data_IF_163076447272
#
_entry.id   IF_163076447272
#
_cell.length_a   1.000
_cell.length_b   1.000
_cell.length_c   1.000
_cell.angle_alpha   90.00
_cell.angle_beta   90.00
_cell.angle_gamma   90.00
#
_symmetry.space_group_name_H-M   'P 1'
#
loop_
_entity.id
_entity.type
_entity.pdbx_description
1 polymer ?
#
# COMPACT_ATOMS: atom_id res chain seq x y z
N UNK A 1 -48.06 -78.82 -11.10
CA UNK A 1 -48.29 -78.15 -9.83
C UNK A 1 -47.65 -77.30 -9.47
N UNK A 2 -47.85 -76.06 -9.78
CA UNK A 2 -47.20 -75.00 -10.10
C UNK A 2 -47.29 -74.35 -8.31
N UNK A 3 -46.60 -74.27 -7.36
CA UNK A 3 -46.78 -73.42 -6.18
C UNK A 3 -47.04 -71.63 -6.44
N UNK A 4 -47.79 -71.06 -5.59
CA UNK A 4 -47.67 -69.56 -6.05
C UNK A 4 -46.87 -68.85 -5.36
N UNK A 5 -45.99 -67.95 -6.41
CA UNK A 5 -44.64 -66.91 -5.78
C UNK A 5 -45.40 -66.39 -4.70
N UNK A 6 -44.64 -65.54 -3.90
CA UNK A 6 -44.33 -65.17 -2.55
C UNK A 6 -44.21 -63.71 -3.04
N UNK A 7 -45.85 -62.99 -3.06
CA UNK A 7 -46.03 -61.57 -3.22
C UNK A 7 -45.08 -60.67 -1.85
N UNK A 8 -44.44 -60.11 -2.75
CA UNK A 8 -43.18 -59.06 -1.85
C UNK A 8 -44.25 -57.93 -1.65
N UNK A 9 -44.05 -58.28 -0.54
CA UNK A 9 -45.10 -56.82 0.82
C UNK A 9 -44.35 -55.52 0.24
N UNK A 10 -45.26 -54.67 -0.41
CA UNK A 10 -44.49 -53.52 -0.95
C UNK A 10 -44.27 -52.85 0.74
N UNK A 11 -43.27 -52.57 1.20
CA UNK A 11 -42.33 -51.73 1.82
C UNK A 11 -42.35 -50.16 1.26
N UNK A 12 -43.95 -49.46 1.40
CA UNK A 12 -43.99 -48.18 0.95
C UNK A 12 -42.96 -47.87 2.06
N UNK A 13 -42.45 -47.40 2.26
CA UNK A 13 -40.88 -46.80 2.80
C UNK A 13 -41.55 -45.36 2.27
N UNK A 14 -42.30 -44.57 3.94
CA UNK A 14 -42.84 -43.39 3.69
C UNK A 14 -41.88 -42.14 2.95
N UNK A 15 -41.69 -41.97 1.76
CA UNK A 15 -40.67 -41.33 1.21
C UNK A 15 -41.00 -40.00 1.97
N UNK A 16 -39.93 -39.71 2.94
CA UNK A 16 -39.46 -38.12 3.69
C UNK A 16 -39.98 -36.98 1.59
N UNK A 17 -40.53 -35.65 3.07
CA UNK A 17 -40.70 -35.18 1.72
C UNK A 17 -39.76 -34.52 1.61
N UNK A 18 -39.26 -34.41 -0.21
CA UNK A 18 -38.31 -34.24 -0.78
C UNK A 18 -37.63 -32.57 -0.58
N UNK A 19 -38.75 -31.46 -0.36
CA UNK A 19 -38.64 -30.41 0.32
C UNK A 19 -37.86 -30.42 1.70
N UNK A 20 -38.32 -31.21 2.62
CA UNK A 20 -37.32 -31.81 4.07
C UNK A 20 -36.24 -31.58 4.21
N UNK A 21 -35.57 -32.69 2.94
CA UNK A 21 -34.46 -33.24 2.38
C UNK A 21 -33.65 -32.08 1.93
N UNK A 22 -34.03 -31.21 1.26
CA UNK A 22 -33.52 -30.20 0.41
C UNK A 22 -33.49 -28.89 1.21
N UNK A 23 -34.04 -28.98 2.54
CA UNK A 23 -34.33 -27.70 3.65
C UNK A 23 -33.26 -27.99 4.36
N UNK A 24 -32.93 -29.17 4.91
CA UNK A 24 -31.84 -29.50 5.63
C UNK A 24 -30.09 -30.41 5.46
N UNK A 25 -30.28 -30.00 3.81
CA UNK A 25 -28.90 -30.02 2.91
C UNK A 25 -28.69 -28.57 2.75
N UNK A 26 -29.52 -27.82 2.94
CA UNK A 26 -29.55 -26.20 2.36
C UNK A 26 -28.80 -25.38 3.66
N UNK A 27 -29.55 -25.86 4.62
CA UNK A 27 -28.96 -25.39 6.29
C UNK A 27 -27.44 -25.61 6.20
N UNK A 28 -27.12 -26.91 5.92
CA UNK A 28 -26.07 -27.94 6.24
C UNK A 28 -25.02 -27.15 5.60
N UNK A 29 -25.24 -26.27 4.20
CA UNK A 29 -24.37 -25.61 3.56
C UNK A 29 -24.15 -24.75 4.08
N UNK A 30 -25.14 -23.63 4.11
CA UNK A 30 -24.95 -22.66 4.83
C UNK A 30 -24.02 -22.42 5.88
N UNK A 31 -24.51 -23.53 6.90
CA UNK A 31 -23.49 -23.55 8.41
C UNK A 31 -21.99 -23.82 7.98
N UNK A 32 -21.71 -24.57 6.71
CA UNK A 32 -20.31 -25.01 6.29
C UNK A 32 -20.02 -24.09 6.23
N UNK A 33 -20.07 -22.90 5.26
CA UNK A 33 -19.89 -21.98 4.26
C UNK A 33 -19.80 -20.85 5.26
N UNK A 34 -20.89 -20.44 6.37
CA UNK A 34 -20.25 -19.79 7.33
C UNK A 34 -19.40 -19.84 8.00
N UNK A 35 -19.40 -20.89 8.10
CA UNK A 35 -17.60 -21.53 9.06
C UNK A 35 -16.51 -21.41 8.41
N UNK A 36 -16.21 -21.86 7.43
CA UNK A 36 -15.42 -21.24 6.54
C UNK A 36 -15.05 -20.12 6.04
N UNK A 37 -15.52 -19.23 6.13
CA UNK A 37 -15.57 -17.60 5.69
C UNK A 37 -15.39 -17.50 6.82
N UNK A 38 -15.53 -17.43 8.70
CA UNK A 38 -15.12 -17.09 9.54
C UNK A 38 -13.79 -17.72 9.77
N UNK A 39 -13.60 -18.76 9.47
CA UNK A 39 -12.04 -19.16 9.78
C UNK A 39 -11.18 -18.44 8.64
N UNK A 40 -11.66 -18.34 7.51
CA UNK A 40 -10.76 -17.70 6.38
C UNK A 40 -10.59 -16.21 6.95
N UNK A 41 -11.64 -15.39 7.51
CA UNK A 41 -11.83 -13.94 7.67
C UNK A 41 -10.62 -14.39 8.92
N UNK A 42 -10.56 -14.84 10.04
CA UNK A 42 -9.72 -15.33 11.40
C UNK A 42 -7.76 -14.88 10.65
N UNK A 43 -8.04 -15.77 9.71
CA UNK A 43 -6.92 -16.23 8.91
C UNK A 43 -6.60 -15.27 8.39
N UNK A 44 -6.70 -14.49 7.33
CA UNK A 44 -6.51 -12.96 6.18
C UNK A 44 -6.59 -12.31 6.95
N UNK A 45 -7.23 -11.95 8.33
CA UNK A 45 -7.10 -10.38 8.79
C UNK A 45 -6.53 -10.48 10.08
N UNK A 46 -5.84 -11.70 10.43
CA UNK A 46 -5.06 -12.07 11.68
C UNK A 46 -6.03 -11.74 13.12
N UNK A 47 -5.10 -11.75 14.09
CA UNK A 47 -5.25 -11.49 15.34
C UNK A 47 -5.84 -9.89 15.76
N UNK A 48 -4.48 -9.35 14.90
CA UNK A 48 -4.01 -8.13 15.38
C UNK A 48 -4.92 -7.05 14.83
N UNK A 49 -5.64 -7.30 13.98
CA UNK A 49 -6.38 -6.40 13.44
C UNK A 49 -7.87 -7.10 13.99
N UNK A 50 -8.49 -8.05 14.22
CA UNK A 50 -9.47 -8.14 14.91
C UNK A 50 -9.66 -7.72 16.14
N UNK A 51 -8.41 -8.15 16.66
CA UNK A 51 -8.09 -7.05 18.26
C UNK A 51 -8.44 -5.50 18.42
N UNK A 52 -7.80 -4.80 16.94
CA UNK A 52 -8.21 -3.48 16.88
C UNK A 52 -9.42 -3.11 16.59
N UNK A 53 -10.20 -3.71 15.83
CA UNK A 53 -11.73 -3.29 15.31
C UNK A 53 -12.53 -3.47 16.30
N UNK A 54 -12.32 -4.74 17.24
CA UNK A 54 -12.95 -4.87 18.80
C UNK A 54 -12.74 -3.78 19.79
N UNK A 55 -11.63 -3.23 19.96
CA UNK A 55 -11.23 -2.21 20.78
C UNK A 55 -12.10 -1.00 19.96
N UNK A 56 -11.92 -0.43 18.70
CA UNK A 56 -12.65 0.32 18.59
C UNK A 56 -13.73 0.30 18.67
N UNK A 57 -14.32 -0.70 18.34
CA UNK A 57 -16.07 -0.90 18.16
C UNK A 57 -16.83 -0.78 20.03
N UNK A 58 -15.70 -1.36 21.03
CA UNK A 58 -16.06 -1.17 22.01
C UNK A 58 -15.97 0.26 22.81
N UNK A 59 -14.70 0.96 22.21
CA UNK A 59 -14.51 2.98 22.63
C UNK A 59 -15.91 3.28 21.88
N UNK A 60 -16.56 3.02 20.84
CA UNK A 60 -17.28 3.96 20.13
C UNK A 60 -19.15 3.19 20.51
N UNK A 61 -19.32 2.33 21.14
CA UNK A 61 -20.38 2.19 21.48
C UNK A 61 -21.26 0.78 20.22
N UNK A 62 -21.35 -0.35 20.83
CA UNK A 62 -22.26 -1.09 19.91
C UNK A 62 -23.55 -0.41 18.69
N UNK A 63 -23.40 0.34 17.76
CA UNK A 63 -24.24 0.39 17.04
C UNK A 63 -24.58 -0.20 15.74
N UNK A 64 -25.50 -1.08 15.97
CA UNK A 64 -25.90 -2.03 15.64
C UNK A 64 -26.22 -2.00 13.94
N UNK A 65 -26.76 -0.39 14.02
CA UNK A 65 -26.63 0.26 12.44
C UNK A 65 -25.76 0.27 11.84
N UNK A 66 -24.49 0.30 11.98
CA UNK A 66 -23.25 0.69 11.61
C UNK A 66 -23.06 -0.42 10.60
N UNK A 67 -23.15 -1.49 11.43
CA UNK A 67 -22.28 -2.89 10.80
C UNK A 67 -23.34 -3.64 10.11
N UNK A 68 -24.47 -3.73 10.67
CA UNK A 68 -25.35 -4.39 9.33
C UNK A 68 -25.47 -4.39 8.38
N UNK A 69 -25.46 -2.90 8.25
CA UNK A 69 -25.64 -2.35 6.74
C UNK A 69 -24.15 -3.15 5.56
N UNK A 70 -23.46 -3.09 6.13
CA UNK A 70 -22.60 -3.49 5.19
C UNK A 70 -22.11 -5.10 5.10
N UNK A 71 -22.13 -5.44 6.10
CA UNK A 71 -21.75 -7.26 6.80
C UNK A 71 -23.05 -7.17 5.72
N UNK A 72 -24.35 -7.47 6.27
CA UNK A 72 -25.36 -8.32 5.27
C UNK A 72 -25.20 -7.97 4.07
N UNK A 73 -25.07 -6.61 3.79
CA UNK A 73 -24.35 -6.49 1.89
C UNK A 73 -23.44 -7.58 1.59
N UNK A 74 -22.50 -7.85 2.47
CA UNK A 74 -21.17 -9.18 2.07
C UNK A 74 -21.98 -9.98 2.21
N UNK A 75 -22.54 -10.18 3.08
CA UNK A 75 -23.68 -11.94 2.75
C UNK A 75 -23.92 -12.12 2.08
N UNK A 76 -24.78 -10.65 1.67
CA UNK A 76 -25.90 -11.05 0.17
C UNK A 76 -25.27 -11.37 -1.05
N UNK A 77 -23.97 -10.14 -1.44
CA UNK A 77 -23.01 -10.81 -2.65
C UNK A 77 -22.29 -12.54 -2.20
N UNK A 78 -22.15 -12.58 -1.20
CA UNK A 78 -21.07 -14.04 -0.84
C UNK A 78 -22.47 -15.07 -1.33
N UNK A 79 -23.25 -15.07 -0.88
CA UNK A 79 -24.82 -16.17 -1.26
C UNK A 79 -24.63 -15.82 -2.48
N UNK A 80 -24.70 -14.97 -3.14
CA UNK A 80 -25.22 -14.84 -4.59
C UNK A 80 -24.19 -15.61 -5.40
N UNK A 81 -22.44 -15.16 -5.06
CA UNK A 81 -21.46 -15.46 -5.77
C UNK A 81 -21.61 -17.07 -5.47
N UNK A 82 -21.88 -17.66 -4.34
CA UNK A 82 -21.78 -18.98 -3.91
C UNK A 82 -22.97 -20.04 -4.97
N UNK A 83 -24.33 -19.24 -4.81
CA UNK A 83 -25.43 -19.80 -5.85
C UNK A 83 -24.64 -19.53 -6.86
N UNK A 84 -24.19 -18.96 -7.76
CA UNK A 84 -23.82 -19.10 -9.26
C UNK A 84 -22.39 -20.05 -9.59
N UNK A 85 -21.68 -20.40 -8.41
CA UNK A 85 -20.73 -21.39 -8.46
C UNK A 85 -21.30 -22.52 -8.55
N UNK A 86 -22.59 -22.73 -7.48
CA UNK A 86 -23.18 -24.23 -7.32
C UNK A 86 -24.00 -24.00 -8.86
N UNK A 87 -25.00 -23.25 -8.99
CA UNK A 87 -25.35 -23.38 -10.56
C UNK A 87 -24.46 -23.69 -11.73
N UNK A 88 -23.20 -23.09 -11.77
CA UNK A 88 -22.55 -23.30 -12.71
C UNK A 88 -21.52 -25.00 -12.34
N UNK A 89 -21.75 -25.28 -11.35
CA UNK A 89 -21.12 -26.42 -11.27
C UNK A 89 -21.93 -27.51 -11.69
N UNK A 90 -23.03 -27.33 -11.33
CA UNK A 90 -24.35 -28.24 -11.78
C UNK A 90 -25.14 -28.28 -12.98
N UNK A 91 -24.52 -27.11 -13.73
CA UNK A 91 -24.70 -27.38 -15.03
C UNK A 91 -23.70 -27.96 -16.01
N UNK A 92 -21.90 -27.64 -15.46
CA UNK A 92 -20.90 -28.22 -15.91
C UNK A 92 -21.29 -29.63 -15.90
N UNK A 93 -22.18 -30.22 -14.27
CA UNK A 93 -22.33 -32.02 -14.11
C UNK A 93 -22.87 -32.52 -15.07
N UNK A 94 -24.21 -31.40 -15.29
CA UNK A 94 -25.45 -31.77 -16.26
C UNK A 94 -25.32 -32.04 -17.76
N UNK A 95 -23.94 -31.54 -18.02
CA UNK A 95 -23.48 -32.02 -19.52
C UNK A 95 -22.49 -32.91 -19.72
N UNK A 96 -22.23 -33.34 -18.42
CA UNK A 96 -21.39 -34.89 -18.68
C UNK A 96 -22.93 -35.85 -18.54
N UNK A 97 -23.65 -36.47 -17.86
CA UNK A 97 -24.18 -36.60 -17.70
C UNK A 97 -25.38 -37.35 -19.18
N UNK A 98 -24.92 -36.52 -20.13
CA UNK A 98 -26.43 -36.85 -21.00
C UNK A 98 -25.55 -37.43 -22.01
N UNK A 99 -24.34 -37.28 -22.77
CA UNK A 99 -23.93 -38.34 -23.62
C UNK A 99 -22.80 -38.76 -23.83
N UNK A 100 -23.14 -40.39 -24.13
CA UNK A 100 -22.04 -41.21 -24.94
C UNK A 100 -20.92 -41.24 -24.62
N UNK A 101 -20.79 -43.05 -24.70
CA UNK A 101 -19.54 -43.99 -25.20
C UNK A 101 -17.96 -42.88 -24.92
N UNK A 102 -17.00 -43.17 -24.10
CA UNK A 102 -16.20 -42.76 -23.73
C UNK A 102 -15.12 -42.14 -25.51
N UNK A 103 -15.51 -41.04 -25.97
CA UNK A 103 -14.22 -40.45 -27.20
C UNK A 103 -13.37 -39.74 -25.88
N UNK A 104 -12.26 -40.37 -26.68
CA UNK A 104 -10.89 -39.17 -25.92
C UNK A 104 -10.91 -37.69 -26.54
N UNK A 105 -11.59 -37.42 -25.58
CA UNK A 105 -11.42 -36.02 -26.53
C UNK A 105 -10.13 -35.48 -25.25
N UNK A 106 -8.77 -35.44 -26.35
CA UNK A 106 -7.96 -35.36 -25.19
C UNK A 106 -7.50 -34.09 -25.61
N UNK A 107 -6.75 -33.71 -24.67
CA UNK A 107 -6.16 -32.18 -24.49
C UNK A 107 -6.51 -30.50 -24.22
N UNK A 108 -8.26 -30.38 -23.79
CA UNK A 108 -8.35 -29.30 -23.77
C UNK A 108 -8.56 -29.00 -22.24
N UNK A 109 -8.76 -29.67 -21.12
CA UNK A 109 -8.21 -29.48 -19.85
C UNK A 109 -6.47 -29.26 -19.35
N UNK A 110 -5.97 -29.86 -20.11
CA UNK A 110 -4.37 -29.83 -19.65
C UNK A 110 -4.00 -28.69 -19.82
N UNK A 111 -4.02 -27.88 -21.12
CA UNK A 111 -3.64 -26.21 -21.20
C UNK A 111 -4.16 -25.68 -19.68
N UNK A 112 -5.12 -25.71 -19.53
CA UNK A 112 -5.13 -25.04 -18.33
C UNK A 112 -4.76 -25.06 -16.99
N UNK A 113 -4.83 -26.68 -16.70
CA UNK A 113 -3.73 -27.24 -15.61
C UNK A 113 -2.30 -26.43 -15.93
N UNK A 114 -1.95 -26.91 -16.42
CA UNK A 114 -0.53 -26.34 -16.75
C UNK A 114 0.02 -25.15 -16.87
N UNK A 115 -1.71 -23.72 -17.14
CA UNK A 115 -1.24 -22.44 -17.04
C UNK A 115 -1.37 -21.89 -15.70
N UNK A 116 -2.63 -22.58 -15.05
CA UNK A 116 -2.61 -22.47 -13.72
C UNK A 116 -1.56 -22.70 -12.65
N UNK A 117 -0.48 -24.16 -13.14
CA UNK A 117 0.89 -24.57 -12.75
C UNK A 117 1.81 -23.06 -13.25
N UNK A 118 1.70 -23.08 -13.94
CA UNK A 118 3.33 -22.24 -14.59
C UNK A 118 2.75 -20.26 -14.06
N UNK A 119 1.31 -19.71 -13.98
CA UNK A 119 0.97 -18.17 -13.42
C UNK A 119 1.46 -18.13 -12.48
N UNK A 120 1.49 -18.87 -11.01
CA UNK A 120 2.28 -18.59 -9.96
C UNK A 120 3.46 -18.17 -10.55
N UNK A 121 4.48 -18.77 -10.84
CA UNK A 121 5.82 -18.95 -11.33
C UNK A 121 6.00 -17.28 -12.28
N UNK A 122 5.41 -17.46 -12.97
CA UNK A 122 5.48 -16.22 -14.24
C UNK A 122 4.93 -14.69 -13.55
N UNK A 123 3.70 -15.37 -12.75
CA UNK A 123 3.58 -13.63 -12.01
C UNK A 123 4.91 -13.14 -10.77
N UNK A 124 4.87 -14.25 -10.67
CA UNK A 124 6.32 -13.72 -9.59
C UNK A 124 7.77 -12.94 -10.19
N UNK A 125 7.89 -13.57 -11.32
CA UNK A 125 9.38 -13.28 -12.30
C UNK A 125 8.60 -12.17 -12.96
N UNK A 126 7.34 -11.85 -13.09
CA UNK A 126 7.06 -10.04 -13.81
C UNK A 126 6.96 -9.76 -12.93
N UNK A 127 6.34 -9.52 -11.58
CA UNK A 127 6.57 -8.85 -10.87
C UNK A 127 7.97 -8.47 -9.70
N UNK A 128 8.40 -9.71 -9.80
CA UNK A 128 9.95 -9.63 -9.33
C UNK A 128 11.35 -8.61 -10.30
N UNK A 129 10.90 -8.86 -11.59
CA UNK A 129 11.46 -8.02 -12.59
C UNK A 129 10.84 -6.90 -12.72
N UNK A 130 9.62 -6.43 -12.33
CA UNK A 130 8.75 -4.75 -12.09
C UNK A 130 9.30 -4.22 -11.17
N UNK A 131 9.38 -4.92 -9.89
CA UNK A 131 9.95 -4.54 -8.38
C UNK A 131 11.56 -3.96 -8.81
N UNK A 132 12.21 -4.85 -8.81
CA UNK A 132 13.14 -4.47 -9.44
C UNK A 132 13.96 -3.58 -10.34
N UNK A 133 13.07 -3.25 -11.13
CA UNK A 133 13.16 -2.12 -11.61
C UNK A 133 13.01 -0.65 -11.18
N UNK A 134 11.69 -0.80 -10.09
CA UNK A 134 11.56 0.10 -9.59
C UNK A 134 12.52 0.20 -8.51
N UNK A 135 13.09 -0.09 -7.61
CA UNK A 135 14.03 -0.61 -6.72
C UNK A 135 15.19 0.01 -7.36
N UNK A 136 15.85 0.12 -8.41
CA UNK A 136 17.15 0.43 -9.17
C UNK A 136 16.84 2.06 -9.63
N UNK A 137 15.64 1.99 -9.77
CA UNK A 137 15.12 4.05 -10.19
C UNK A 137 15.16 4.02 -8.71
N UNK A 138 14.75 4.02 -7.82
CA UNK A 138 14.91 4.39 -6.54
C UNK A 138 16.28 4.15 -5.90
N UNK A 139 17.29 3.73 -6.29
CA UNK A 139 18.22 3.92 -6.27
C UNK A 139 19.25 4.87 -6.79
N UNK A 140 19.06 5.03 -7.66
CA UNK A 140 19.86 6.05 -8.44
C UNK A 140 18.82 7.67 -8.05
N UNK A 141 17.84 7.34 -7.79
CA UNK A 141 17.20 9.04 -7.66
C UNK A 141 17.50 9.00 -5.58
N UNK A 142 17.74 8.21 -4.99
CA UNK A 142 18.74 8.16 -3.89
C UNK A 142 19.88 9.01 -4.13
N UNK A 143 20.86 8.62 -4.71
CA UNK A 143 22.08 9.35 -5.07
C UNK A 143 22.14 10.48 -5.29
N UNK A 144 20.84 11.01 -6.17
CA UNK A 144 20.69 12.52 -6.43
C UNK A 144 20.23 13.30 -5.54
N UNK A 145 19.40 12.47 -4.36
CA UNK A 145 18.93 13.34 -3.03
C UNK A 145 19.68 13.27 -2.77
N UNK A 146 20.82 12.19 -2.23
CA UNK A 146 21.97 12.75 -1.41
C UNK A 146 22.52 13.97 -1.24
N UNK A 147 23.05 13.70 -2.98
CA UNK A 147 23.60 15.33 -3.47
C UNK A 147 22.89 16.82 -2.98
N UNK A 148 21.50 16.60 -3.12
CA UNK A 148 20.63 17.64 -2.94
C UNK A 148 20.87 17.70 -1.77
N UNK A 149 20.61 17.24 -0.77
CA UNK A 149 20.64 16.94 1.15
C UNK A 149 21.85 17.48 1.44
N UNK A 150 23.15 17.15 0.44
CA UNK A 150 24.75 17.33 0.92
C UNK A 150 24.77 18.87 0.76
N UNK A 151 24.04 19.22 -0.46
CA UNK A 151 24.74 20.80 -0.62
C UNK A 151 23.46 21.86 0.14
N UNK A 152 22.28 21.27 0.48
CA UNK A 152 21.94 22.32 1.27
C UNK A 152 22.37 22.43 3.03
N UNK A 153 23.04 21.00 3.42
CA UNK A 153 23.88 20.87 4.37
C UNK A 153 24.75 22.15 4.40
N UNK A 154 26.23 22.00 2.66
CA UNK A 154 27.22 22.72 2.55
C UNK A 154 26.51 24.23 2.73
N UNK A 155 25.38 24.33 2.17
CA UNK A 155 24.73 25.40 2.16
C UNK A 155 24.59 26.42 3.76
N UNK A 156 23.79 26.08 4.49
CA UNK A 156 23.32 26.29 5.65
C UNK A 156 23.38 25.54 6.92
N UNK A 157 24.50 24.61 6.90
CA UNK A 157 24.92 23.93 7.98
C UNK A 157 26.36 25.29 8.63
N UNK A 158 27.34 25.86 7.47
CA UNK A 158 28.08 27.04 8.04
C UNK A 158 27.31 28.47 9.37
N UNK A 159 26.13 28.38 8.71
CA UNK A 159 25.38 29.68 9.54
C UNK A 159 24.77 28.94 10.98
N UNK A 160 24.73 27.48 11.15
CA UNK A 160 24.73 27.24 12.92
C UNK A 160 25.52 27.52 13.74
N UNK A 161 27.29 27.48 13.33
CA UNK A 161 28.29 28.12 13.60
C UNK A 161 27.97 29.52 14.79
N UNK A 162 28.63 29.84 15.75
CA UNK A 162 28.90 30.96 16.05
C UNK A 162 30.26 31.73 15.42
N UNK A 163 29.76 32.10 15.08
CA UNK A 163 30.91 33.44 14.27
C UNK A 163 31.40 34.39 15.50
N UNK A 164 32.67 34.39 16.01
CA UNK A 164 33.26 34.55 17.33
C UNK A 164 33.18 36.45 18.23
N UNK A 165 31.68 36.46 17.72
CA UNK A 165 31.13 37.56 18.85
C UNK A 165 29.40 38.28 18.67
N UNK A 166 28.71 37.53 17.69
CA UNK A 166 27.48 37.38 17.31
C UNK A 166 26.87 36.36 16.97
N UNK A 167 25.83 35.82 17.78
CA UNK A 167 24.97 34.74 17.72
C UNK A 167 24.69 34.79 16.28
N UNK A 168 25.00 32.75 15.97
CA UNK A 168 24.84 32.06 14.99
C UNK A 168 23.58 32.69 14.18
N UNK A 169 24.60 33.15 13.04
CA UNK A 169 23.96 33.90 11.67
C UNK A 169 22.28 34.08 11.68
N UNK A 170 21.72 34.68 12.11
CA UNK A 170 20.09 34.62 12.00
C UNK A 170 19.10 33.79 12.75
N UNK A 171 19.66 32.82 13.47
CA UNK A 171 18.79 32.29 14.27
C UNK A 171 19.00 30.99 14.08
N UNK A 172 19.39 30.34 12.52
CA UNK A 172 19.53 29.30 12.27
C UNK A 172 19.96 27.90 12.99
N UNK A 173 19.31 26.85 13.02
CA UNK A 173 19.41 25.65 14.47
C UNK A 173 19.63 24.61 13.40
N UNK A 174 20.69 23.42 13.45
CA UNK A 174 21.26 22.15 13.02
C UNK A 174 19.59 21.97 12.73
N UNK A 175 18.79 21.94 13.64
CA UNK A 175 17.43 21.05 13.20
C UNK A 175 16.57 21.83 11.72
N UNK A 176 16.97 23.30 11.45
CA UNK A 176 16.36 23.82 10.53
C UNK A 176 17.20 23.20 9.28
N UNK A 177 18.99 23.35 9.38
CA UNK A 177 18.89 22.57 8.24
C UNK A 177 19.30 21.02 8.01
N UNK A 178 18.78 20.22 9.00
CA UNK A 178 18.29 19.27 8.40
C UNK A 178 16.39 18.83 8.34
N UNK A 179 15.94 19.43 8.27
CA UNK A 179 15.10 19.94 8.06
C UNK A 179 15.06 20.38 6.44
N UNK A 180 15.61 21.10 5.90
CA UNK A 180 16.11 21.93 4.84
C UNK A 180 16.48 20.72 3.51
N UNK A 181 17.76 20.01 4.25
CA UNK A 181 18.45 18.94 4.10
C UNK A 181 16.84 18.02 3.33
N UNK A 182 16.28 17.43 4.05
CA UNK A 182 15.44 16.39 3.71
C UNK A 182 14.22 17.09 3.22
N UNK A 183 13.74 18.18 3.48
CA UNK A 183 13.00 18.86 1.93
C UNK A 183 13.17 18.78 0.37
N UNK A 184 14.60 19.05 0.30
CA UNK A 184 15.04 18.93 -0.96
C UNK A 184 15.67 17.34 -1.38
N UNK A 185 16.04 16.62 -0.05
CA UNK A 185 16.17 15.04 -1.13
C UNK A 185 14.75 14.25 -1.33
N UNK A 186 13.24 15.15 -0.35
CA UNK A 186 12.01 14.43 -0.69
C UNK A 186 11.58 14.91 -1.84
N UNK A 187 11.96 16.34 -2.61
CA UNK A 187 11.66 16.89 -3.65
C UNK A 187 12.01 15.79 -4.90
N UNK A 188 13.24 15.26 -4.52
CA UNK A 188 14.12 14.01 -5.57
C UNK A 188 13.60 13.09 -5.02
N UNK A 189 13.11 12.54 -4.21
CA UNK A 189 12.70 11.04 -4.37
C UNK A 189 11.17 11.05 -4.45
N UNK A 190 10.00 11.95 -4.57
CA UNK A 190 8.95 11.88 -5.03
C UNK A 190 8.16 11.64 -6.16
N UNK A 191 9.30 11.60 -7.20
CA UNK A 191 8.59 10.75 -8.24
C UNK A 191 8.85 9.31 -8.12
N UNK A 192 9.26 8.58 -7.19
CA UNK A 192 9.44 7.63 -6.79
C UNK A 192 8.55 6.81 -4.88
N UNK A 193 8.14 7.61 -4.71
CA UNK A 193 6.87 7.85 -3.57
C UNK A 193 5.90 7.62 -4.53
N UNK A 194 4.92 6.23 -3.16
CA UNK A 194 3.56 5.60 -3.69
C UNK A 194 2.86 7.35 -3.62
N UNK A 195 1.94 7.09 -5.03
CA UNK A 195 1.02 8.00 -5.06
C UNK A 195 -0.13 8.13 -3.88
N UNK A 196 -0.84 7.68 -2.96
CA UNK A 196 -1.79 7.42 -2.09
C UNK A 196 -1.36 7.17 -0.69
N UNK A 197 -1.17 7.64 0.27
CA UNK A 197 -0.81 7.06 1.85
C UNK A 197 -1.72 8.17 2.71
N UNK A 198 -2.23 7.12 3.82
CA UNK A 198 -2.89 8.13 4.62
C UNK A 198 -1.99 8.99 5.58
N UNK A 199 -2.33 10.07 5.39
CA UNK A 199 -1.56 10.95 6.52
C UNK A 199 -2.11 10.71 7.97
N UNK A 200 -1.65 9.93 8.51
CA UNK A 200 -2.09 9.72 9.83
C UNK A 200 -0.72 11.36 11.00
N UNK A 201 -1.51 12.52 10.82
CA UNK A 201 -1.70 13.36 11.91
C UNK A 201 -0.08 14.08 11.71
N UNK A 202 0.57 13.75 10.95
CA UNK A 202 1.63 14.44 10.88
C UNK A 202 2.03 16.12 10.36
N UNK A 203 2.20 17.18 11.04
CA UNK A 203 2.28 18.45 10.84
C UNK A 203 3.50 18.32 10.05
N UNK A 204 3.32 18.21 8.63
CA UNK A 204 5.05 18.56 8.25
C UNK A 204 5.62 19.86 8.84
N UNK A 205 6.71 19.79 8.27
CA UNK A 205 7.41 21.34 8.38
C UNK A 205 7.13 22.27 7.52
N UNK A 206 7.18 23.63 8.25
CA UNK A 206 7.32 24.91 7.57
C UNK A 206 7.85 24.73 5.98
N UNK A 207 9.57 23.80 5.70
CA UNK A 207 9.99 23.73 4.88
C UNK A 207 9.17 22.95 3.44
N UNK A 208 8.80 21.78 4.59
CA UNK A 208 8.24 21.10 3.91
C UNK A 208 6.74 21.53 3.20
N UNK A 209 6.03 22.53 3.54
CA UNK A 209 4.78 23.21 3.25
C UNK A 209 5.29 23.94 2.04
N UNK A 210 6.47 24.74 2.15
CA UNK A 210 6.87 26.07 1.36
C UNK A 210 6.94 24.95 -0.03
N UNK A 211 7.89 23.52 0.41
CA UNK A 211 8.45 22.99 -0.57
C UNK A 211 7.11 22.01 -2.16
N UNK A 212 5.95 21.81 -0.99
CA UNK A 212 4.93 21.40 -1.99
C UNK A 212 4.21 22.28 -2.19
N UNK A 213 4.23 23.55 -1.85
CA UNK A 213 3.61 24.98 -2.50
C UNK A 213 4.18 25.13 -3.77
N UNK A 214 5.29 24.66 -3.96
CA UNK A 214 6.06 25.27 -5.17
C UNK A 214 6.20 24.07 -6.38
N UNK A 215 5.99 22.87 -5.92
CA UNK A 215 5.88 21.37 -6.66
C UNK A 215 4.81 21.62 -7.56
N UNK A 216 4.01 21.54 -6.12
CA UNK A 216 2.02 21.70 -6.70
C UNK A 216 1.58 22.91 -7.72
N UNK A 217 2.42 23.67 -7.67
CA UNK A 217 1.81 25.05 -8.57
C UNK A 217 2.63 24.93 -10.11
N UNK A 218 3.87 24.06 -10.04
CA UNK A 218 4.81 23.54 -11.38
C UNK A 218 3.68 22.68 -12.11
N UNK A 219 2.68 22.02 -11.17
CA UNK A 219 1.66 21.23 -11.89
C UNK A 219 0.74 21.82 -12.39
N UNK A 220 0.49 22.89 -12.30
CA UNK A 220 -0.77 24.18 -13.26
C UNK A 220 -0.19 24.65 -14.02
N UNK A 221 -1.07 24.96 -15.32
CA UNK A 221 -0.92 25.94 -16.56
C UNK A 221 -1.03 27.21 -15.97
N UNK A 222 -1.34 27.78 -15.44
CA UNK A 222 -1.42 28.93 -14.41
C UNK A 222 -1.58 29.31 -13.43
N UNK A 223 -0.02 28.91 -12.74
CA UNK A 223 -0.08 28.61 -11.10
C UNK A 223 -0.47 30.39 -10.88
N UNK A 224 -1.21 30.63 -9.47
CA UNK A 224 -1.75 31.48 -8.99
C UNK A 224 -0.66 32.22 -8.59
N UNK A 225 -0.43 33.69 -8.42
CA UNK A 225 0.98 34.26 -7.48
C UNK A 225 0.51 33.93 -6.08
N UNK A 226 -0.14 33.27 -5.63
CA UNK A 226 0.16 32.80 -4.44
C UNK A 226 -0.03 31.24 -4.31
N UNK A 227 1.63 30.85 -4.50
CA UNK A 227 1.33 29.31 -4.35
C UNK A 227 1.41 28.51 -3.29
N UNK A 228 1.30 29.35 -2.42
CA UNK A 228 0.64 29.06 -0.88
C UNK A 228 -0.28 28.70 -0.11
N UNK A 229 -1.41 29.17 -0.55
CA UNK A 229 -2.80 29.37 -0.79
C UNK A 229 -3.60 28.02 -1.00
N UNK A 230 -2.88 27.07 -2.83
CA UNK A 230 -3.52 25.99 -2.80
C UNK A 230 -2.43 25.06 -2.38
N UNK A 231 -1.34 25.07 -1.42
CA UNK A 231 -1.48 23.71 -0.66
C UNK A 231 -2.83 23.55 0.66
N UNK A 232 -3.66 24.41 0.85
CA UNK A 232 -4.47 24.32 1.86
C UNK A 232 -6.00 23.87 1.35
N UNK A 233 -5.76 24.29 0.05
CA UNK A 233 -7.13 23.87 -0.72
C UNK A 233 -6.99 22.73 -1.24
N UNK A 234 -6.25 21.90 -1.08
CA UNK A 234 -5.62 20.77 -1.92
C UNK A 234 -5.90 19.64 -0.40
N UNK A 235 -7.42 19.50 -0.48
CA UNK A 235 -7.56 18.86 0.83
C UNK A 235 -6.98 17.29 1.45
N UNK A 236 -6.19 17.70 2.37
CA UNK A 236 -5.21 16.59 3.44
C UNK A 236 -6.61 16.03 4.15
N UNK A 237 -7.55 15.28 3.07
CA UNK A 237 -8.64 14.26 3.62
C UNK A 237 -7.71 12.57 4.09
N UNK A 238 -7.87 12.63 5.43
CA UNK A 238 -7.17 11.34 5.83
C UNK A 238 -7.97 9.82 5.28
N UNK A 239 -6.64 9.82 3.80
CA UNK A 239 -7.05 8.81 3.17
C UNK A 239 -7.51 7.68 3.85
N UNK A 240 -8.40 6.73 3.36
CA UNK A 240 -9.68 5.82 3.94
C UNK A 240 -8.44 4.41 3.32
N UNK A 241 -8.76 3.38 3.62
CA UNK A 241 -8.57 2.00 2.90
C UNK A 241 -8.59 1.76 1.68
N UNK A 242 -9.35 2.59 1.40
CA UNK A 242 -10.02 2.68 -0.37
C UNK A 242 -8.85 3.26 -0.90
N UNK A 243 -8.44 4.49 -0.50
CA UNK A 243 -6.98 5.06 -1.42
C UNK A 243 -6.04 4.43 -1.46
N UNK A 244 -5.90 2.73 -0.98
CA UNK A 244 -4.53 2.32 -1.21
C UNK A 244 -5.05 1.22 -2.31
N UNK A 245 -6.03 0.90 -2.51
CA UNK A 245 -6.88 0.39 -3.96
C UNK A 245 -5.92 0.34 -5.16
N UNK A 246 -5.41 -0.23 -5.94
CA UNK A 246 -4.09 -0.36 -7.24
C UNK A 246 -5.30 0.58 -8.24
N UNK A 247 -6.10 -0.01 -8.25
CA UNK A 247 -7.38 1.16 -9.32
C UNK A 247 -7.17 2.75 -8.89
N UNK A 248 -6.65 3.13 -7.75
CA UNK A 248 -6.76 4.82 -7.37
C UNK A 248 -5.12 4.97 -7.91
N UNK A 249 -4.05 4.04 -7.93
CA UNK A 249 -3.47 3.93 -8.53
C UNK A 249 -3.42 4.64 -10.09
N UNK A 250 -4.33 4.11 -10.61
CA UNK A 250 -4.72 4.40 -12.22
C UNK A 250 -5.30 5.92 -12.81
N UNK A 251 -6.34 6.28 -11.71
CA UNK A 251 -7.05 7.63 -12.41
C UNK A 251 -7.58 8.37 -10.91
N UNK A 252 -7.47 8.22 -10.27
CA UNK A 252 -8.37 8.75 -8.40
C UNK A 252 -7.81 10.43 -8.25
N UNK A 253 -7.29 10.61 -8.62
CA UNK A 253 -6.79 12.06 -8.19
C UNK A 253 -6.26 12.33 -9.07
N UNK A 254 -6.14 14.13 -9.19
CA UNK A 254 -5.42 15.40 -10.05
C UNK A 254 -3.72 15.28 -9.72
N UNK A 255 -3.48 15.46 -10.59
CA UNK A 255 -1.90 15.66 -10.72
C UNK A 255 -1.33 16.69 -9.47
N UNK A 256 -1.71 17.78 -9.59
CA UNK A 256 -1.25 18.80 -7.82
C UNK A 256 -1.03 17.93 -7.00
N UNK A 257 -2.73 16.97 -6.31
CA UNK A 257 -3.04 16.37 -5.43
C UNK A 257 -2.20 15.05 -5.11
N UNK A 258 -1.46 15.17 -5.95
CA UNK A 258 -0.53 13.73 -6.12
C UNK A 258 0.96 13.60 -6.15
N UNK A 259 1.11 15.06 -6.41
CA UNK A 259 1.97 15.57 -5.93
C UNK A 259 2.31 16.01 -4.63
N UNK A 260 1.52 16.43 -4.00
CA UNK A 260 1.26 16.51 -2.77
C UNK A 260 1.43 15.78 -1.84
N UNK A 261 1.18 14.56 -2.02
CA UNK A 261 0.95 13.51 -1.07
C UNK A 261 2.38 12.51 -1.58
N UNK A 262 2.72 12.25 -2.70
CA UNK A 262 4.33 12.02 -3.41
C UNK A 262 5.30 12.40 -2.50
N UNK A 263 5.46 14.34 -2.02
CA UNK A 263 6.53 14.88 -1.76
C UNK A 263 6.35 14.57 -0.28
N UNK A 264 4.95 14.76 0.41
CA UNK A 264 4.71 14.53 1.89
C UNK A 264 5.50 12.90 2.22
N UNK A 265 5.22 11.93 1.49
CA UNK A 265 5.08 10.42 1.46
C UNK A 265 6.90 10.56 1.92
N UNK A 266 7.27 11.07 0.62
CA UNK A 266 8.72 10.91 0.34
C UNK A 266 9.70 11.54 1.55
N UNK A 267 9.11 12.70 1.76
CA UNK A 267 10.01 13.61 3.11
C UNK A 267 9.54 12.64 4.31
N UNK A 268 8.35 11.91 4.67
CA UNK A 268 8.05 11.16 6.06
C UNK A 268 8.98 10.01 5.97
N UNK A 269 8.92 9.54 4.50
CA UNK A 269 9.75 8.39 4.38
C UNK A 269 11.62 8.60 4.54
N UNK A 270 11.86 9.88 4.46
CA UNK A 270 13.38 10.02 4.52
C UNK A 270 13.68 10.28 5.87
N UNK A 271 14.86 10.17 5.89
CA UNK A 271 15.45 10.73 7.60
C UNK A 271 17.28 10.88 6.74
N UNK A 272 17.04 12.44 7.18
CA UNK A 272 18.72 12.84 6.87
C UNK A 272 19.66 13.13 8.51
N UNK A 273 20.52 12.95 8.26
CA UNK A 273 21.66 13.80 9.23
C UNK A 273 22.97 14.82 8.61
N UNK A 274 23.35 15.12 9.44
CA UNK A 274 24.61 16.10 8.96
C UNK A 274 25.40 15.19 9.17
N UNK A 275 26.30 15.29 8.48
CA UNK A 275 28.05 14.44 8.21
C UNK A 275 29.05 15.44 8.36
N UNK A 276 29.84 15.52 8.83
CA UNK A 276 31.13 16.06 9.17
C UNK A 276 32.66 15.16 9.60
N UNK A 277 33.51 15.10 8.50
CA UNK A 277 34.23 14.47 8.60
C UNK A 277 35.68 15.67 8.24
N UNK A 278 36.11 16.04 9.26
CA UNK A 278 37.36 16.48 9.20
C UNK A 278 37.28 17.90 8.64
N UNK A 279 37.92 18.30 7.06
CA UNK A 279 37.27 19.29 6.27
C UNK A 279 36.08 19.49 5.62
N UNK A 280 35.75 18.03 5.68
CA UNK A 280 34.47 17.84 4.89
C UNK A 280 33.17 17.88 5.54
N UNK A 281 31.59 18.76 4.88
CA UNK A 281 30.54 18.38 5.46
C UNK A 281 29.71 17.95 4.25
N UNK A 282 28.78 17.25 5.00
CA UNK A 282 27.40 17.04 4.21
C UNK A 282 26.14 16.31 4.46
N UNK A 283 25.86 15.40 3.81
CA UNK A 283 24.33 14.31 4.59
C UNK A 283 25.04 13.11 4.36
N UNK A 284 24.06 11.81 5.52
CA UNK A 284 23.86 11.03 5.67
C UNK A 284 22.27 11.19 5.32
N UNK A 285 21.65 10.13 4.18
CA UNK A 285 20.40 10.16 3.90
C UNK A 285 20.21 8.86 3.60
N UNK A 286 18.83 7.96 4.44
CA UNK A 286 18.08 6.97 4.46
C UNK A 286 16.93 7.25 3.92
N UNK A 287 16.28 6.59 3.08
CA UNK A 287 15.05 6.12 2.04
C UNK A 287 14.81 5.31 2.72
N UNK A 288 13.10 4.76 3.48
CA UNK A 288 12.15 3.88 2.98
C UNK A 288 11.37 3.88 1.98
N UNK A 289 12.12 3.11 0.95
CA UNK A 289 11.53 2.73 -0.10
C UNK A 289 10.02 1.83 -0.37
N UNK A 290 9.25 1.75 -0.27
CA UNK A 290 7.86 1.13 -0.26
C UNK A 290 7.90 0.19 -1.43
N UNK A 291 7.21 -0.72 -1.14
CA UNK A 291 7.66 -2.23 -2.42
C UNK A 291 6.09 -2.32 -2.73
N UNK A 292 5.93 -1.88 -4.60
CA UNK A 292 4.81 -2.00 -4.82
C UNK A 292 3.69 -2.92 -5.01
N UNK A 293 4.37 -3.94 -5.47
CA UNK A 293 4.00 -5.76 -5.02
C UNK A 293 4.23 -6.06 -4.11
N UNK A 294 2.88 -6.61 -3.85
CA UNK A 294 2.72 -7.53 -2.59
C UNK A 294 3.28 -8.80 -2.79
N UNK A 295 2.89 -9.57 -3.79
CA UNK A 295 3.10 -11.04 -4.00
C UNK A 295 4.84 -10.96 -3.83
N UNK A 296 5.79 -10.40 -4.02
CA UNK A 296 7.36 -9.95 -4.17
C UNK A 296 7.40 -9.17 -2.58
N UNK A 297 6.62 -8.76 -1.80
CA UNK A 297 7.00 -7.74 -0.70
C UNK A 297 8.27 -8.38 0.50
N UNK A 298 7.96 -9.70 0.45
CA UNK A 298 8.65 -10.02 1.58
C UNK A 298 10.38 -10.46 0.99
N UNK A 299 10.03 -10.45 -0.34
CA UNK A 299 11.80 -10.51 -1.24
C UNK A 299 12.19 -9.23 -0.96
N UNK A 300 11.79 -8.16 -1.28
CA UNK A 300 12.53 -6.74 -1.41
C UNK A 300 12.97 -6.28 -0.45
N UNK A 301 11.95 -6.29 0.43
CA UNK A 301 11.45 -5.29 1.64
C UNK A 301 11.23 -5.81 3.34
N UNK A 302 11.03 -5.65 3.94
CA UNK A 302 10.76 -5.69 5.40
C UNK A 302 9.44 -4.90 5.68
N UNK A 303 8.49 -5.82 6.93
CA UNK A 303 7.75 -5.02 7.03
C UNK A 303 7.87 -3.54 8.26
N UNK A 304 7.27 -2.63 7.40
CA UNK A 304 7.50 -1.49 8.49
C UNK A 304 6.24 -0.20 8.36
N UNK A 305 6.06 0.97 8.77
CA UNK A 305 5.16 1.66 8.58
C UNK A 305 5.86 2.91 8.95
N UNK A 306 5.18 3.74 7.45
CA UNK A 306 6.12 5.00 7.39
C UNK A 306 4.73 6.37 6.93
N UNK A 307 4.70 6.92 8.29
CA UNK A 307 3.63 7.89 7.68
C UNK A 307 1.84 7.42 7.79
N UNK A 308 1.99 6.71 8.81
CA UNK A 308 0.97 5.90 8.68
C UNK A 308 0.35 4.92 7.70
N UNK A 309 1.20 4.53 6.80
CA UNK A 309 1.28 3.79 5.73
C UNK A 309 2.31 2.31 6.29
N UNK A 310 1.76 1.20 6.52
CA UNK A 310 1.79 -0.05 6.93
C UNK A 310 2.47 -0.95 5.03
N UNK A 311 3.80 -1.65 5.72
CA UNK A 311 3.97 -2.44 4.18
C UNK A 311 5.39 -2.87 4.54
N UNK A 312 5.90 -3.54 3.05
CA UNK A 312 7.41 -3.77 3.36
C UNK A 312 7.95 -2.53 2.49
N UNK A 313 8.99 -2.44 3.25
CA UNK A 313 9.66 -1.64 2.58
C UNK A 313 11.33 -1.57 2.75
N UNK A 314 11.75 -1.08 1.57
CA UNK A 314 13.18 -1.51 1.11
C UNK A 314 14.42 0.03 1.52
N UNK A 315 15.03 -0.23 2.67
CA UNK A 315 15.55 0.71 2.82
C UNK A 315 17.28 0.80 1.92
N UNK A 316 17.34 2.34 1.62
CA UNK A 316 17.94 2.59 0.95
C UNK A 316 19.36 4.09 1.69
N UNK A 317 20.26 3.51 1.79
CA UNK A 317 21.22 4.75 2.33
C UNK A 317 21.95 5.01 1.55
N UNK A 318 22.02 6.31 1.60
CA UNK A 318 23.30 7.13 0.84
C UNK A 318 24.05 8.31 1.63
N UNK A 319 25.35 8.46 0.95
CA UNK A 319 26.24 9.71 1.65
C UNK A 319 26.69 10.58 0.65
N UNK A 320 26.51 11.66 1.28
CA UNK A 320 27.55 12.70 0.28
C UNK A 320 28.21 13.91 0.80
N UNK A 321 29.33 14.06 0.62
CA UNK A 321 29.91 15.17 1.34
C UNK A 321 30.85 15.78 0.67
N UNK A 322 31.32 17.58 1.16
CA UNK A 322 31.94 18.37 -0.09
C UNK A 322 33.14 19.00 0.99
N UNK A 323 33.81 19.30 0.56
CA UNK A 323 34.86 20.40 1.76
C UNK A 323 34.20 21.59 1.81
N UNK A 324 34.13 21.73 3.64
CA UNK A 324 33.07 22.80 4.22
C UNK A 324 33.82 24.34 3.55
N UNK A 325 32.41 24.97 3.34
CA UNK A 325 33.01 26.35 3.16
C UNK A 325 34.35 27.27 4.39
N UNK A 326 35.31 27.68 3.14
CA UNK A 326 36.19 28.48 4.57
C UNK A 326 35.37 29.37 4.54
N UNK A 327 35.60 30.34 6.05
CA UNK A 327 34.97 31.23 6.62
C UNK A 327 35.67 32.15 5.91
N UNK A 328 34.89 33.45 5.70
CA UNK A 328 35.57 34.07 5.17
C UNK A 328 36.66 34.87 5.99
N UNK A 329 37.65 35.28 6.47
CA UNK A 329 38.36 36.17 7.18
C UNK A 329 37.90 37.17 7.63
N UNK A 330 37.49 37.15 8.83
CA UNK A 330 37.11 38.31 9.65
C UNK A 330 37.56 39.97 9.70
N UNK A 331 38.50 39.70 9.22
CA UNK A 331 39.82 41.02 9.19
C UNK A 331 39.47 41.03 7.70
N UNK A 332 39.29 40.30 7.30
CA UNK A 332 39.57 41.10 5.18
C UNK A 332 38.42 40.08 4.55
N UNK A 333 36.98 40.75 4.74
CA UNK A 333 36.40 40.02 3.80
C UNK A 333 36.08 40.35 2.75
N UNK A 334 36.93 41.30 1.96
CA UNK A 334 37.65 40.85 0.42
C UNK A 334 37.92 39.82 -0.40
N UNK A 335 38.70 39.37 0.07
CA UNK A 335 39.83 38.74 -0.64
C UNK A 335 38.89 37.20 -1.57
#
# INVERSE_FOLDING_TARGET
MSGPHPQNLNTQGARRPRWIEASVASLGHVAATGMVALVGLVWVVGPGHLRALLEVELAQGWAASRWLGPVAGHLALSALVWATLVVAGRALQGFGARQRSPRLVRARGAVATETLIVMPVLLLLVFGLAQLAVVNIAGMLANYAAVQAGRAVWVWHPETQPLNDQSARRGVTDAMVIDHARAQAAAALAPVAPGDHQMSGGEGSAVLERMRGMMMASQVESPPNDSGRMVQEAGFDAATNEDAAFWRALDGSSFPERTSRKITFAYLATEVEVVTRGEDVGASLTYQHYVAFPLVGAIFGEQSSVGGRSGNFSTITREFLLPAQVQPNAETPEL
#
